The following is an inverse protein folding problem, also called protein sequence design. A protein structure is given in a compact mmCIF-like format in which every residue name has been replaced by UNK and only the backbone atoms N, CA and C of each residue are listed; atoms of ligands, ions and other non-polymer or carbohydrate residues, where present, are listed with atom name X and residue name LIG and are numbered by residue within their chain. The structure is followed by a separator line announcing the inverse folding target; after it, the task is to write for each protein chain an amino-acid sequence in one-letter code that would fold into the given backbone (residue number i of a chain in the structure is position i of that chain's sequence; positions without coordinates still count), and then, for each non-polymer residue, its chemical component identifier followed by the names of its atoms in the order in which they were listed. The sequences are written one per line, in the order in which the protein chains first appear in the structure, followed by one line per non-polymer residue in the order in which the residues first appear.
data_IF_778585282032
#
_entry.id   IF_778585282032
#
_cell.length_a   1.000
_cell.length_b   1.000
_cell.length_c   1.000
_cell.angle_alpha   90.00
_cell.angle_beta   90.00
_cell.angle_gamma   90.00
#
_symmetry.space_group_name_H-M   'P 1'
#
loop_
_entity.id
_entity.type
_entity.pdbx_description
1 polymer ?
#
# COMPACT_ATOMS: atom_id res chain seq x y z
N UNK A 1 -10.47 12.55 -1.26
CA UNK A 1 -10.93 10.85 -0.64
C UNK A 1 -12.26 10.23 -0.86
N UNK A 2 -13.52 11.16 -0.47
CA UNK A 2 -14.53 11.28 -0.79
C UNK A 2 -15.25 10.84 -1.99
N UNK A 3 -14.83 11.67 -3.09
CA UNK A 3 -15.35 12.02 -4.17
C UNK A 3 -14.51 10.88 -5.29
N UNK A 4 -13.44 10.48 -5.32
CA UNK A 4 -12.77 9.53 -5.73
C UNK A 4 -13.75 8.00 -5.30
N UNK A 5 -14.29 7.93 -4.06
CA UNK A 5 -14.73 6.59 -3.48
C UNK A 5 -16.15 6.48 -4.19
N UNK A 6 -16.66 8.02 -3.95
CA UNK A 6 -17.86 7.84 -5.13
C UNK A 6 -18.08 7.81 -6.53
N UNK A 7 -16.96 8.29 -7.05
CA UNK A 7 -16.66 7.78 -8.49
C UNK A 7 -16.42 6.14 -8.58
N UNK A 8 -15.91 5.77 -7.98
CA UNK A 8 -15.76 4.24 -7.97
C UNK A 8 -16.32 3.53 -7.70
N UNK A 9 -17.23 3.35 -6.47
CA UNK A 9 -18.97 3.35 -6.16
C UNK A 9 -19.79 3.27 -7.62
N UNK A 10 -19.81 4.23 -7.94
CA UNK A 10 -20.48 4.61 -9.20
C UNK A 10 -20.36 3.71 -10.53
N UNK A 11 -19.19 3.55 -10.32
CA UNK A 11 -18.26 2.54 -11.61
C UNK A 11 -18.71 1.22 -11.41
N UNK A 12 -18.67 0.72 -9.79
CA UNK A 12 -18.80 -0.84 -9.69
C UNK A 12 -20.85 -0.81 -9.57
N UNK A 13 -21.72 0.40 -9.90
CA UNK A 13 -22.93 0.29 -9.95
C UNK A 13 -23.28 -0.05 -10.81
N UNK A 14 -22.85 1.11 -12.16
CA UNK A 14 -22.45 1.26 -13.36
C UNK A 14 -22.69 -0.41 -14.22
N UNK A 15 -21.52 -0.92 -13.84
CA UNK A 15 -21.35 -2.33 -13.95
C UNK A 15 -22.81 -3.50 -13.85
N UNK A 16 -23.17 -3.22 -12.67
CA UNK A 16 -24.39 -3.67 -12.11
C UNK A 16 -25.53 -3.50 -12.83
N UNK A 17 -26.09 -2.28 -13.93
CA UNK A 17 -26.94 -2.10 -14.46
C UNK A 17 -26.84 -2.70 -15.87
N UNK A 18 -25.87 -2.94 -16.35
CA UNK A 18 -25.36 -3.32 -18.17
C UNK A 18 -26.27 -4.21 -18.57
N UNK A 19 -26.46 -5.28 -18.21
CA UNK A 19 -27.38 -6.58 -18.22
C UNK A 19 -28.73 -5.90 -18.24
N UNK A 20 -29.07 -4.92 -17.81
CA UNK A 20 -30.31 -4.51 -18.04
C UNK A 20 -30.46 -3.49 -19.02
N UNK A 21 -29.52 -2.92 -19.39
CA UNK A 21 -29.43 -1.63 -20.26
C UNK A 21 -29.54 -2.22 -21.75
N UNK A 22 -28.69 -3.67 -21.96
CA UNK A 22 -28.30 -4.04 -23.60
C UNK A 22 -28.50 -5.16 -23.38
N UNK A 23 -29.10 -6.05 -24.35
CA UNK A 23 -28.48 -7.29 -24.64
C UNK A 23 -27.70 -7.64 -25.43
N UNK A 24 -27.32 -6.60 -26.60
CA UNK A 24 -26.14 -7.13 -27.57
C UNK A 24 -25.16 -7.56 -26.66
N UNK A 25 -24.24 -8.34 -27.13
CA UNK A 25 -23.04 -8.88 -26.49
C UNK A 25 -22.07 -8.10 -26.54
N UNK A 26 -21.63 -7.23 -28.10
CA UNK A 26 -20.80 -6.55 -27.68
C UNK A 26 -20.82 -5.29 -27.16
N UNK A 27 -21.94 -4.63 -26.95
CA UNK A 27 -22.25 -3.63 -26.17
C UNK A 27 -21.80 -3.73 -25.00
N UNK A 28 -22.81 -5.13 -24.07
CA UNK A 28 -22.10 -5.60 -22.55
C UNK A 28 -21.10 -5.34 -22.48
N UNK A 29 -20.31 -6.39 -23.72
CA UNK A 29 -18.49 -6.14 -23.10
C UNK A 29 -17.87 -5.06 -23.34
N UNK A 30 -18.35 -4.03 -24.04
CA UNK A 30 -17.72 -2.50 -23.90
C UNK A 30 -18.13 -2.18 -23.13
N UNK A 31 -19.24 -1.77 -22.60
CA UNK A 31 -20.04 -0.96 -21.12
C UNK A 31 -19.56 -2.19 -19.71
N UNK A 32 -18.89 -3.25 -19.87
CA UNK A 32 -18.80 -3.61 -18.56
C UNK A 32 -17.22 -3.10 -18.53
N UNK A 33 -16.25 -3.55 -19.41
CA UNK A 33 -15.15 -3.29 -19.63
C UNK A 33 -14.40 -1.56 -19.35
N UNK A 34 -15.46 -0.52 -19.81
CA UNK A 34 -15.15 0.70 -19.62
C UNK A 34 -15.47 0.85 -17.61
N UNK A 35 -16.69 0.40 -17.40
CA UNK A 35 -16.96 0.46 -15.69
C UNK A 35 -16.19 -0.43 -14.97
N UNK A 36 -15.45 -1.40 -15.59
CA UNK A 36 -13.83 -1.85 -14.78
C UNK A 36 -12.67 -1.18 -14.92
N UNK A 37 -12.76 -0.41 -16.21
CA UNK A 37 -11.73 0.93 -16.47
C UNK A 37 -11.41 2.15 -15.63
N UNK A 38 -13.11 2.75 -15.34
CA UNK A 38 -13.18 3.89 -14.17
C UNK A 38 -13.20 2.88 -12.55
N UNK A 39 -13.71 1.85 -12.41
CA UNK A 39 -13.35 1.32 -11.21
C UNK A 39 -11.90 0.88 -10.77
N UNK A 40 -11.40 0.64 -11.68
CA UNK A 40 -9.47 0.44 -11.88
C UNK A 40 -8.76 1.67 -11.44
N UNK A 41 -8.99 2.91 -12.10
CA UNK A 41 -8.46 3.96 -12.30
C UNK A 41 -8.74 4.51 -11.00
N UNK A 42 -9.91 5.17 -10.12
CA UNK A 42 -10.23 5.39 -9.10
C UNK A 42 -10.30 4.71 -8.25
N UNK A 43 -10.55 3.49 -8.32
CA UNK A 43 -10.31 2.63 -7.30
C UNK A 43 -9.22 2.30 -6.53
N UNK A 44 -7.98 1.56 -7.59
CA UNK A 44 -6.92 1.25 -7.25
C UNK A 44 -5.80 2.14 -6.58
N UNK A 45 -5.80 3.54 -6.69
CA UNK A 45 -4.60 4.52 -5.78
C UNK A 45 -5.67 4.88 -4.87
N UNK A 46 -6.61 4.88 -4.21
CA UNK A 46 -7.00 4.78 -3.20
C UNK A 46 -6.90 4.03 -2.28
N UNK A 47 -7.22 2.65 -2.52
CA UNK A 47 -6.76 1.77 -1.76
C UNK A 47 -5.34 1.54 -1.54
N UNK A 48 -4.06 1.45 -2.31
CA UNK A 48 -3.24 1.65 -1.86
C UNK A 48 -2.67 2.71 -1.13
N UNK A 49 -2.73 4.15 -2.11
CA UNK A 49 -1.82 5.00 -2.00
C UNK A 49 -2.40 5.61 -0.83
N UNK A 50 -3.65 6.29 -0.64
CA UNK A 50 -4.56 6.79 0.84
C UNK A 50 -3.97 5.91 1.92
N UNK A 51 -4.35 4.56 1.99
CA UNK A 51 -3.80 3.70 2.86
C UNK A 51 -2.65 3.81 3.58
N UNK A 52 -1.59 3.31 2.63
CA UNK A 52 -0.62 3.91 2.79
C UNK A 52 0.07 5.19 3.72
N UNK A 53 -0.58 5.58 2.72
CA UNK A 53 -0.24 7.49 3.27
C UNK A 53 -1.12 7.57 4.88
N UNK A 54 -2.10 7.18 4.55
CA UNK A 54 -2.79 7.25 6.24
C UNK A 54 -1.98 6.78 7.72
N UNK A 55 -1.00 5.74 7.74
CA UNK A 55 -0.66 4.71 8.03
C UNK A 55 0.59 5.60 8.42
N UNK A 56 1.51 5.93 7.05
CA UNK A 56 2.69 6.60 7.42
C UNK A 56 2.28 7.79 8.02
N UNK A 57 1.50 8.49 8.72
CA UNK A 57 1.24 9.73 9.00
C UNK A 57 0.54 9.21 10.69
N UNK A 58 0.03 8.29 10.83
CA UNK A 58 -0.16 8.18 12.04
C UNK A 58 1.03 7.23 12.63
N UNK A 59 1.83 6.54 11.93
CA UNK A 59 2.96 5.09 12.35
C UNK A 59 4.74 6.29 12.53
N UNK A 60 4.23 7.02 11.83
CA UNK A 60 5.54 7.51 10.79
C UNK A 60 7.22 7.25 12.08
N UNK A 61 6.98 6.96 13.37
CA UNK A 61 8.40 6.47 14.19
C UNK A 61 8.42 5.25 14.30
N UNK A 62 7.70 4.26 14.29
CA UNK A 62 7.45 3.29 14.94
C UNK A 62 7.55 1.86 13.81
N UNK A 63 8.50 1.85 13.44
CA UNK A 63 9.03 0.39 12.22
C UNK A 63 7.97 -0.67 13.13
N UNK A 64 8.08 -1.11 13.74
CA UNK A 64 7.18 -2.29 14.35
C UNK A 64 5.95 -2.46 14.58
N UNK A 65 5.13 -0.77 14.63
CA UNK A 65 3.76 -1.28 14.24
C UNK A 65 3.41 -0.99 13.08
N UNK A 66 4.10 -0.68 11.70
CA UNK A 66 3.71 -0.81 10.66
C UNK A 66 3.92 -2.08 10.52
N UNK A 67 4.88 -3.07 10.54
CA UNK A 67 5.10 -4.28 10.16
C UNK A 67 3.49 -5.19 11.29
N UNK A 68 3.09 -4.67 11.84
CA UNK A 68 2.16 -5.79 12.48
C UNK A 68 0.39 -4.51 12.03
N UNK A 69 0.24 -3.73 11.31
CA UNK A 69 -0.74 -3.17 10.36
C UNK A 69 -0.78 -3.55 9.27
N UNK A 70 0.72 -4.24 8.53
CA UNK A 70 0.44 -4.84 7.13
C UNK A 70 -0.13 -5.99 7.47
N UNK A 71 0.08 -6.67 8.29
CA UNK A 71 -0.91 -8.25 8.60
C UNK A 71 -2.10 -7.75 8.68
N UNK A 72 -3.27 -6.67 8.58
CA UNK A 72 -4.22 -6.25 8.34
C UNK A 72 -5.15 -6.82 7.70
N UNK A 73 -4.34 -6.35 6.17
CA UNK A 73 -4.47 -6.42 4.78
C UNK A 73 -4.76 -8.17 4.28
N UNK A 74 -3.91 -8.94 4.22
CA UNK A 74 -4.27 -9.88 4.28
C UNK A 74 -5.75 -11.18 4.94
N UNK A 75 -5.51 -10.37 6.28
CA UNK A 75 -6.76 -10.94 6.99
C UNK A 75 -8.25 -10.68 6.48
N UNK A 76 -8.08 -9.16 6.08
CA UNK A 76 -9.07 -8.24 5.46
C UNK A 76 -9.50 -8.86 3.84
N UNK A 77 -8.68 -9.27 3.10
CA UNK A 77 -8.74 -9.83 1.64
C UNK A 77 -9.15 -11.20 1.96
N UNK A 78 -8.81 -11.69 2.90
CA UNK A 78 -8.77 -13.66 2.88
C UNK A 78 -10.55 -13.52 3.39
N UNK A 79 -11.24 -12.99 4.74
CA UNK A 79 -12.61 -12.36 4.90
C UNK A 79 -13.42 -12.15 3.87
N UNK A 80 -12.56 -11.27 2.62
CA UNK A 80 -13.72 -10.82 2.19
C UNK A 80 -14.07 -11.48 0.61
N UNK A 81 -13.05 -12.28 0.32
CA UNK A 81 -12.77 -13.17 -0.61
C UNK A 81 -13.90 -14.36 -0.11
N UNK A 82 -13.76 -14.94 0.93
CA UNK A 82 -14.63 -15.99 1.61
C UNK A 82 -15.85 -15.44 1.57
N UNK A 83 -16.36 -14.55 2.31
CA UNK A 83 -17.76 -14.05 2.32
C UNK A 83 -18.17 -13.67 0.78
N UNK A 84 -17.54 -13.27 -0.14
CA UNK A 84 -17.80 -13.20 -1.80
C UNK A 84 -18.26 -14.22 -1.99
N UNK A 85 -17.45 -15.51 -2.07
CA UNK A 85 -17.56 -16.95 -2.47
C UNK A 85 -18.83 -17.51 -2.34
N UNK A 86 -19.06 -17.36 -0.55
CA UNK A 86 -20.16 -17.58 -0.37
C UNK A 86 -21.66 -16.93 -0.54
N UNK A 87 -21.60 -15.54 -0.50
CA UNK A 87 -22.61 -14.74 -0.98
C UNK A 87 -23.14 -14.98 -2.78
N UNK A 88 -22.04 -15.20 -3.55
CA UNK A 88 -22.48 -15.40 -4.72
C UNK A 88 -23.20 -16.74 -4.94
N UNK A 89 -22.73 -18.30 -4.02
CA UNK A 89 -23.84 -18.93 -4.35
C UNK A 89 -25.19 -19.22 -3.66
N UNK A 90 -25.62 -18.28 -2.65
CA UNK A 90 -26.81 -18.03 -2.15
C UNK A 90 -27.45 -17.20 -2.59
N UNK A 91 -27.29 -15.88 -3.39
CA UNK A 91 -27.86 -14.82 -3.31
C UNK A 91 -27.87 -14.46 -5.26
N UNK A 92 -26.69 -15.26 -5.49
CA UNK A 92 -26.41 -14.74 -6.83
C UNK A 92 -25.66 -13.10 -6.87
N UNK A 93 -24.76 -13.07 -8.50
CA UNK A 93 -24.20 -11.91 -8.55
C UNK A 93 -24.48 -10.31 -7.76
N UNK A 94 -25.57 -10.10 -8.16
CA UNK A 94 -26.44 -8.66 -7.40
C UNK A 94 -26.29 -8.37 -6.08
N UNK A 95 -26.39 -9.43 -5.22
CA UNK A 95 -26.00 -9.23 -3.64
C UNK A 95 -24.33 -8.96 -3.72
N UNK A 96 -23.64 -9.31 -4.69
CA UNK A 96 -21.95 -8.43 -3.95
C UNK A 96 -22.03 -6.99 -4.97
N UNK A 97 -22.85 -7.13 -5.43
CA UNK A 97 -22.66 -5.44 -5.83
C UNK A 97 -23.80 -4.06 -4.52
N UNK A 98 -24.33 -5.35 -4.06
CA UNK A 98 -25.17 -4.59 -2.69
C UNK A 98 -24.52 -4.37 -1.58
N UNK A 99 -24.12 -5.45 -1.46
CA UNK A 99 -22.44 -5.79 -0.02
C UNK A 99 -21.77 -4.58 -0.54
N UNK A 100 -20.70 -4.38 -1.50
CA UNK A 100 -19.73 -3.59 -1.77
C UNK A 100 -20.24 -2.43 -1.65
N UNK A 101 -21.59 -2.11 -2.16
CA UNK A 101 -21.91 -0.38 -1.73
C UNK A 101 -22.21 -0.41 -0.54
N UNK A 102 -22.73 -1.39 0.30
CA UNK A 102 -22.91 -0.85 1.79
C UNK A 102 -22.15 -0.82 2.60
N UNK A 103 -20.68 -1.18 2.07
CA UNK A 103 -19.13 -1.20 2.84
C UNK A 103 -18.48 0.10 2.66
N UNK A 104 -18.88 0.05 1.23
CA UNK A 104 -18.25 1.32 0.33
C UNK A 104 -19.05 3.04 1.48
N UNK A 105 -20.19 2.86 1.22
CA UNK A 105 -20.93 3.86 1.93
C UNK A 105 -20.49 4.26 3.12
N UNK A 106 -20.43 2.84 4.41
CA UNK A 106 -20.06 2.93 5.63
C UNK A 106 -19.06 3.49 5.86
N UNK A 107 -18.05 3.23 5.19
CA UNK A 107 -16.42 3.86 5.28
C UNK A 107 -16.19 5.22 4.63
N UNK A 108 -17.38 5.75 3.64
CA UNK A 108 -17.34 6.95 3.48
C UNK A 108 -17.96 7.72 4.62
N UNK A 109 -18.90 7.37 5.18
CA UNK A 109 -19.95 7.41 6.85
C UNK A 109 -18.80 7.71 7.52
N UNK A 110 -17.83 6.27 7.90
CA UNK A 110 -17.07 6.50 9.33
C UNK A 110 -15.50 7.92 8.77
N UNK A 111 -15.37 8.09 7.87
CA UNK A 111 -14.40 8.99 7.11
C UNK A 111 -14.79 10.12 7.46
N UNK A 112 -16.27 10.70 6.87
CA UNK A 112 -17.39 11.99 7.17
C UNK A 112 -17.29 11.55 8.93
N UNK A 113 -17.77 11.27 9.43
CA UNK A 113 -18.04 11.38 11.18
C UNK A 113 -16.74 11.57 11.78
N UNK A 114 -15.88 10.83 11.43
CA UNK A 114 -14.51 10.55 12.46
C UNK A 114 -13.65 11.90 11.41
N UNK A 115 -13.98 12.99 11.81
CA UNK A 115 -13.06 14.43 11.76
C UNK A 115 -11.53 13.85 11.82
N UNK A 116 -10.67 13.48 11.20
CA UNK A 116 -9.52 13.10 11.37
C UNK A 116 -8.33 14.21 11.05
N UNK A 117 -8.25 15.04 12.70
CA UNK A 117 -7.60 16.63 12.72
C UNK A 117 -6.42 15.96 11.57
N UNK A 118 -6.24 17.03 10.77
CA UNK A 118 -5.28 17.34 9.70
C UNK A 118 -3.83 17.17 10.62
N UNK A 119 -2.69 16.96 11.10
CA UNK A 119 -1.93 17.25 11.22
C UNK A 119 -1.40 18.49 10.66
N UNK A 120 -1.84 19.44 10.90
CA UNK A 120 -1.40 20.85 10.74
C UNK A 120 -0.23 20.84 11.24
N UNK A 121 1.22 21.08 10.43
CA UNK A 121 2.43 21.23 10.40
C UNK A 121 2.48 22.08 12.04
N UNK A 122 3.52 21.12 12.61
CA UNK A 122 5.02 21.32 13.47
C UNK A 122 6.37 20.72 13.12
N UNK A 123 6.25 21.28 11.75
CA UNK A 123 7.90 21.56 11.39
C UNK A 123 8.10 23.14 12.34
N UNK A 124 8.83 22.86 13.21
CA UNK A 124 9.33 23.54 13.81
C UNK A 124 9.70 24.65 13.15
N UNK A 125 9.05 26.05 12.76
CA UNK A 125 9.89 27.15 12.17
C UNK A 125 10.27 28.22 12.98
N UNK A 126 11.72 28.44 12.48
CA UNK A 126 12.50 30.01 13.40
C UNK A 126 12.85 28.94 14.87
N UNK A 127 14.69 29.75 14.21
CA UNK A 127 14.71 30.73 15.19
C UNK A 127 15.81 30.82 13.99
N UNK A 128 15.70 31.87 13.37
CA UNK A 128 16.86 32.83 12.21
C UNK A 128 17.51 33.48 13.61
N UNK A 129 19.03 33.22 13.69
CA UNK A 129 19.88 34.46 13.95
C UNK A 129 20.90 34.68 12.82
N UNK A 130 20.47 36.20 12.69
CA UNK A 130 21.07 36.65 11.54
C UNK A 130 22.43 37.33 12.72
N UNK A 131 23.38 37.14 11.90
CA UNK A 131 25.21 37.85 11.99
C UNK A 131 25.06 38.88 12.65
N UNK A 132 25.31 39.60 13.42
CA UNK A 132 26.13 40.85 13.56
C UNK A 132 27.28 40.44 14.92
N UNK A 133 28.72 40.62 14.71
CA UNK A 133 29.66 41.25 15.05
C UNK A 133 30.32 40.65 16.05
N UNK A 134 31.65 40.95 15.63
CA UNK A 134 32.94 40.29 16.41
C UNK A 134 33.14 41.65 17.22
N UNK A 135 33.87 41.54 18.47
CA UNK A 135 34.77 42.49 19.36
C UNK A 135 35.39 41.47 20.99
N UNK A 136 36.50 41.87 21.43
CA UNK A 136 37.12 40.73 22.05
C UNK A 136 37.87 40.69 23.69
N UNK A 137 38.06 39.55 24.23
CA UNK A 137 38.57 39.44 25.13
C UNK A 137 38.95 38.56 25.77
N UNK A 138 40.42 37.46 25.66
CA UNK A 138 41.12 37.58 26.27
C UNK A 138 40.59 37.46 28.00
N UNK A 139 40.79 36.26 28.01
CA UNK A 139 41.66 35.45 29.38
C UNK A 139 41.76 33.82 30.33
N UNK A 140 42.82 33.47 29.76
CA UNK A 140 43.79 32.85 30.72
C UNK A 140 42.84 31.16 31.25
N UNK A 141 43.55 30.65 30.78
CA UNK A 141 44.64 28.76 31.25
C UNK A 141 43.48 27.67 31.82
N UNK A 142 44.58 26.77 31.82
CA UNK A 142 44.22 25.71 32.11
C UNK A 142 42.70 24.39 32.50
N UNK A 143 42.70 23.06 31.94
CA UNK A 143 43.77 22.55 31.90
C UNK A 143 43.21 21.03 31.04
N UNK A 144 44.54 20.50 30.45
CA UNK A 144 44.60 18.99 29.61
C UNK A 144 43.95 17.58 30.61
N UNK A 145 42.75 17.35 30.01
CA UNK A 145 42.87 15.39 29.72
C UNK A 145 42.99 14.77 28.41
N UNK A 146 43.66 14.40 27.74
CA UNK A 146 43.48 13.56 26.64
C UNK A 146 42.35 12.57 25.98
N UNK A 147 41.66 12.82 25.22
CA UNK A 147 41.03 11.46 24.65
C UNK A 147 41.32 11.50 22.97
N UNK A 148 42.22 10.96 22.47
CA UNK A 148 42.51 11.05 20.96
C UNK A 148 41.28 9.71 20.56
N UNK A 149 40.51 10.13 19.80
CA UNK A 149 39.59 9.65 18.89
C UNK A 149 39.60 10.46 18.02
N UNK A 150 40.72 9.93 16.81
CA UNK A 150 40.79 10.54 15.45
C UNK A 150 39.59 11.03 14.71
N UNK A 151 39.62 12.10 14.59
CA UNK A 151 38.87 13.39 13.95
C UNK A 151 39.02 12.80 11.99
N UNK A 152 38.17 11.92 12.10
CA UNK A 152 38.00 11.90 10.35
C UNK A 152 37.47 12.82 9.72
N UNK A 153 38.00 13.60 9.19
CA UNK A 153 37.49 14.71 8.35
C UNK A 153 36.29 14.35 8.01
N UNK A 154 34.85 15.07 8.09
CA UNK A 154 33.94 15.09 7.87
C UNK A 154 33.80 16.00 6.27
N UNK A 155 33.94 15.48 5.07
CA UNK A 155 34.09 16.22 3.48
C UNK A 155 32.50 17.35 4.34
N UNK A 156 32.56 18.44 3.93
CA UNK A 156 31.35 19.57 4.09
C UNK A 156 30.31 18.79 3.05
N UNK A 157 29.77 17.96 3.51
CA UNK A 157 28.45 17.60 2.78
C UNK A 157 27.50 19.07 2.86
N UNK A 158 27.80 19.79 1.74
CA UNK A 158 26.88 20.83 0.91
C UNK A 158 25.12 19.92 0.87
N UNK A 159 24.65 19.70 1.64
CA UNK A 159 22.99 19.27 1.77
C UNK A 159 22.62 19.69 0.21
N UNK A 160 22.61 19.43 -0.53
CA UNK A 160 21.60 19.56 -1.99
C UNK A 160 21.17 18.92 -1.86
N UNK A 161 19.98 19.77 -1.78
CA UNK A 161 18.28 19.04 -1.94
C UNK A 161 18.05 18.82 -3.15
N UNK A 162 19.02 17.45 -3.37
CA UNK A 162 18.84 16.90 -5.17
C UNK A 162 17.53 16.23 -5.16
N UNK A 163 16.56 16.62 -5.77
CA UNK A 163 15.18 16.25 -6.16
C UNK A 163 15.77 14.85 -6.84
N UNK A 164 15.49 13.88 -6.24
CA UNK A 164 15.30 12.18 -6.70
C UNK A 164 14.59 12.13 -7.43
N UNK A 165 14.60 12.66 -8.69
CA UNK A 165 13.81 12.32 -10.04
C UNK A 165 13.52 10.98 -9.80
N UNK A 166 12.11 9.89 -10.05
CA UNK A 166 12.42 8.53 -10.11
C UNK A 166 12.91 7.72 -11.39
N UNK A 167 13.42 8.83 -12.50
CA UNK A 167 14.37 8.56 -13.02
C UNK A 167 15.93 8.24 -12.40
N UNK A 168 16.34 8.70 -11.68
CA UNK A 168 17.43 8.88 -10.85
C UNK A 168 17.28 7.77 -9.89
N UNK A 169 16.62 7.27 -9.57
CA UNK A 169 16.38 6.06 -8.91
C UNK A 169 16.35 4.78 -9.75
N UNK A 170 16.26 4.42 -11.11
CA UNK A 170 16.02 3.86 -12.17
C UNK A 170 17.30 3.58 -12.74
N UNK A 171 18.63 5.03 -12.31
CA UNK A 171 19.64 4.52 -13.16
C UNK A 171 20.76 3.77 -12.26
N UNK A 172 19.90 3.16 -11.41
CA UNK A 172 21.14 2.14 -10.45
C UNK A 172 20.73 0.95 -10.79
N UNK A 173 21.51 -0.66 -11.08
CA UNK A 173 21.46 -1.30 -11.42
C UNK A 173 20.74 -2.48 -10.41
N UNK A 174 20.72 -1.87 -9.27
CA UNK A 174 20.34 -2.87 -8.13
C UNK A 174 18.84 -2.88 -8.09
N UNK A 175 18.42 -1.62 -8.15
CA UNK A 175 17.40 -1.24 -8.35
C UNK A 175 16.57 -1.40 -9.81
N UNK A 176 17.19 -1.74 -10.71
CA UNK A 176 16.40 -2.05 -12.14
C UNK A 176 16.47 -3.69 -11.58
N UNK A 177 17.06 -4.50 -11.60
CA UNK A 177 17.17 -5.82 -11.33
C UNK A 177 15.76 -6.02 -10.34
N UNK A 178 15.78 -5.17 -9.06
CA UNK A 178 14.33 -5.39 -7.89
C UNK A 178 13.24 -4.95 -8.80
N UNK A 179 12.96 -4.27 -9.55
CA UNK A 179 12.04 -4.10 -10.77
C UNK A 179 11.65 -4.83 -11.54
N UNK A 180 12.61 -5.32 -12.01
CA UNK A 180 12.43 -6.52 -12.97
C UNK A 180 12.04 -7.38 -12.32
N UNK A 181 12.02 -8.04 -11.09
CA UNK A 181 12.03 -9.13 -10.26
C UNK A 181 10.02 -8.86 -10.24
N UNK A 182 9.96 -7.28 -9.61
CA UNK A 182 8.41 -6.92 -9.39
C UNK A 182 7.52 -6.98 -10.19
N UNK A 183 7.97 -6.90 -10.98
CA UNK A 183 7.47 -6.78 -12.86
C UNK A 183 6.45 -8.06 -13.07
N UNK A 184 7.61 -9.12 -13.24
CA UNK A 184 7.74 -10.20 -13.26
C UNK A 184 6.73 -11.13 -12.50
N UNK A 185 7.16 -11.03 -11.07
CA UNK A 185 5.91 -11.45 -10.32
C UNK A 185 4.49 -10.66 -10.46
N UNK A 186 4.25 -9.58 -10.64
CA UNK A 186 3.21 -9.10 -10.55
C UNK A 186 2.49 -9.62 -11.32
N UNK A 187 3.30 -9.78 -13.23
CA UNK A 187 2.69 -10.62 -14.55
C UNK A 187 2.26 -11.75 -13.83
N UNK A 188 3.10 -12.79 -13.24
CA UNK A 188 2.74 -13.50 -12.97
C UNK A 188 1.57 -13.98 -12.05
N UNK A 189 1.66 -12.91 -11.23
CA UNK A 189 0.25 -12.89 -9.93
C UNK A 189 -0.75 -12.86 -10.93
N UNK A 190 -1.27 -12.13 -12.00
CA UNK A 190 -2.03 -11.56 -12.84
C UNK A 190 -2.28 -12.61 -13.61
N UNK A 191 -1.61 -13.56 -14.40
CA UNK A 191 -2.34 -13.81 -15.12
C UNK A 191 -2.33 -15.84 -14.70
N UNK A 192 -2.23 -15.80 -12.94
CA UNK A 192 -3.24 -16.60 -12.22
C UNK A 192 -4.06 -16.24 -12.30
N UNK A 193 -4.32 -15.33 -11.78
CA UNK A 193 -5.37 -14.44 -11.36
C UNK A 193 -6.56 -14.43 -12.49
N UNK A 194 -6.38 -14.39 -13.51
CA UNK A 194 -7.31 -14.37 -14.52
C UNK A 194 -7.31 -15.73 -15.02
N UNK A 195 -6.69 -16.74 -15.18
CA UNK A 195 -6.84 -17.94 -15.55
C UNK A 195 -7.53 -19.24 -14.68
N UNK A 196 -7.41 -18.80 -13.25
CA UNK A 196 -7.59 -19.51 -11.85
C UNK A 196 -8.78 -19.57 -11.87
N UNK A 197 -9.84 -18.79 -11.87
CA UNK A 197 -11.06 -18.66 -12.13
C UNK A 197 -11.96 -19.62 -13.19
N UNK A 198 -11.54 -18.58 -14.78
CA UNK A 198 -11.86 -20.00 -15.37
C UNK A 198 -11.90 -21.38 -15.58
N UNK A 199 -10.47 -21.37 -15.16
CA UNK A 199 -10.04 -22.76 -14.86
C UNK A 199 -10.93 -24.03 -13.33
N UNK A 200 -11.43 -23.28 -12.61
CA UNK A 200 -12.25 -23.75 -11.55
C UNK A 200 -13.07 -23.94 -11.82
N UNK A 201 -14.07 -22.84 -12.78
CA UNK A 201 -15.64 -22.75 -13.02
C UNK A 201 -15.89 -23.57 -14.37
N UNK A 202 -15.06 -23.65 -15.40
CA UNK A 202 -15.37 -24.38 -17.00
C UNK A 202 -14.85 -25.43 -16.57
N UNK A 203 -13.83 -26.27 -15.86
CA UNK A 203 -13.23 -27.46 -16.51
C UNK A 203 -13.07 -28.17 -15.20
N UNK A 204 -13.43 -27.77 -13.91
CA UNK A 204 -13.64 -28.46 -12.56
C UNK A 204 -14.89 -28.60 -12.68
N UNK A 205 -15.84 -27.71 -12.60
CA UNK A 205 -16.72 -27.27 -12.51
C UNK A 205 -16.99 -27.14 -10.77
N UNK A 206 -16.58 -26.15 -10.55
CA UNK A 206 -16.64 -25.93 -9.00
C UNK A 206 -17.59 -24.66 -8.57
N UNK A 207 -18.10 -24.81 -7.78
CA UNK A 207 -19.12 -23.90 -6.63
C UNK A 207 -18.10 -22.73 -6.01
N UNK A 208 -19.23 -21.26 -6.93
CA UNK A 208 -18.48 -20.12 -6.58
C UNK A 208 -17.94 -20.25 -4.91
N UNK A 209 -18.42 -20.93 -3.93
CA UNK A 209 -17.82 -20.91 -2.60
C UNK A 209 -16.72 -22.11 -2.38
N UNK A 210 -16.57 -22.85 -3.69
CA UNK A 210 -14.74 -23.42 -3.87
C UNK A 210 -14.05 -22.16 -4.36
N UNK A 211 -13.90 -21.53 -5.04
CA UNK A 211 -13.13 -20.34 -5.32
C UNK A 211 -13.07 -19.48 -4.76
N UNK A 212 -13.89 -18.80 -3.55
CA UNK A 212 -14.26 -18.17 -2.59
C UNK A 212 -12.71 -18.69 -1.51
N UNK A 213 -13.33 -20.07 -1.19
CA UNK A 213 -11.78 -20.62 -0.42
C UNK A 213 -10.19 -20.36 -0.69
N UNK A 214 -9.85 -20.16 -1.76
CA UNK A 214 -8.87 -19.70 -2.18
C UNK A 214 -8.23 -18.57 -1.74
N UNK A 215 -9.16 -17.60 -1.12
CA UNK A 215 -8.55 -16.12 -0.59
C UNK A 215 -7.45 -16.55 0.67
N UNK A 216 -8.63 -17.03 1.73
CA UNK A 216 -7.96 -17.81 3.03
C UNK A 216 -6.77 -18.54 3.05
N UNK A 217 -7.30 -19.62 1.92
CA UNK A 217 -5.55 -20.32 1.45
C UNK A 217 -4.65 -19.41 1.11
N UNK A 218 -4.69 -18.82 0.14
CA UNK A 218 -3.13 -17.46 -0.62
C UNK A 218 -3.44 -16.74 0.86
N UNK A 219 -3.63 -15.82 1.81
CA UNK A 219 -3.79 -14.98 2.81
C UNK A 219 -3.40 -15.93 3.69
N UNK A 220 -3.43 -17.43 4.32
CA UNK A 220 -2.85 -17.99 5.23
C UNK A 220 -1.19 -18.29 4.78
N UNK A 221 -0.97 -18.40 3.90
CA UNK A 221 0.41 -18.43 3.33
C UNK A 221 1.30 -17.14 3.69
N UNK A 222 0.66 -16.20 2.80
CA UNK A 222 0.96 -14.64 3.06
C UNK A 222 1.29 -14.16 4.71
N UNK A 223 0.17 -14.46 5.53
CA UNK A 223 0.67 -14.74 7.29
C UNK A 223 1.83 -15.58 7.86
N UNK A 224 1.94 -17.15 7.05
CA UNK A 224 2.73 -17.89 7.81
C UNK A 224 4.37 -17.08 6.91
N UNK A 225 4.49 -17.27 6.10
CA UNK A 225 5.23 -16.33 5.24
C UNK A 225 6.16 -15.10 5.75
N UNK A 226 5.37 -13.99 6.54
CA UNK A 226 5.61 -12.84 7.34
C UNK A 226 6.13 -13.65 8.99
N UNK A 227 5.39 -14.29 9.45
CA UNK A 227 6.04 -14.59 10.44
C UNK A 227 7.19 -15.03 10.36
N UNK A 228 7.78 -16.05 9.38
CA UNK A 228 9.06 -16.78 9.26
C UNK A 228 10.15 -15.22 8.58
N UNK A 229 9.46 -14.81 7.84
CA UNK A 229 10.37 -13.63 7.61
C UNK A 229 10.74 -13.13 8.94
N UNK A 230 9.84 -12.61 9.99
CA UNK A 230 10.72 -12.38 11.38
C UNK A 230 11.45 -12.84 12.26
N UNK A 231 11.49 -14.23 11.51
CA UNK A 231 12.24 -14.73 13.07
C UNK A 231 13.67 -15.40 11.70
N UNK A 232 14.13 -14.71 10.78
CA UNK A 232 15.22 -15.10 9.75
C UNK A 232 16.23 -13.90 9.72
N UNK A 233 15.39 -12.71 9.74
CA UNK A 233 16.15 -11.27 9.92
C UNK A 233 16.89 -10.62 11.10
N UNK A 234 16.45 -11.76 12.61
CA UNK A 234 17.35 -11.00 13.51
C UNK A 234 18.28 -11.84 13.51
N UNK A 235 18.30 -12.91 12.65
CA UNK A 235 19.54 -13.96 12.91
C UNK A 235 20.66 -13.85 11.79
N UNK A 236 20.81 -12.75 11.34
CA UNK A 236 21.68 -12.67 10.38
C UNK A 236 22.44 -10.81 10.73
N UNK A 237 22.34 -10.73 11.76
CA UNK A 237 22.72 -9.38 12.79
C UNK A 237 24.30 -9.79 13.00
N UNK A 238 24.92 -11.22 13.57
CA UNK A 238 25.76 -10.94 13.84
C UNK A 238 26.64 -12.26 12.89
N UNK A 239 27.55 -11.61 12.23
CA UNK A 239 28.70 -12.51 11.62
C UNK A 239 29.96 -12.01 12.21
N UNK A 240 30.76 -12.25 13.02
CA UNK A 240 32.22 -11.79 13.56
C UNK A 240 32.98 -11.96 12.07
N UNK A 241 33.47 -10.65 11.63
CA UNK A 241 34.67 -11.43 10.52
C UNK A 241 35.51 -11.89 11.56
N UNK A 242 35.61 -13.01 11.18
CA UNK A 242 37.28 -13.44 11.52
C UNK A 242 38.17 -13.29 10.00
#
# INVERSE_FOLDING_TARGET
MIQNMALALVSVLFIAAVPQLTTDPTWTLVLVALGNFGFSWFGYPMISAVTDTVIFLVLGDQKTLYGQQKVGCPIGFALAVFFTGSLMETMGAYALFVVFSACVVSLIVTVAVLHIPSPTSTLPSKTTCSSTQLQPAMDDADDQSHSSYGSVDIPNIEMSATKTTMWSLLEDVDAQRFFAVMVAMGMAIAVIQAFLFLFMQKDLGASPAMVGWLGPLGSSTEIICFFFSKQVMPNQGHKPSH
#
